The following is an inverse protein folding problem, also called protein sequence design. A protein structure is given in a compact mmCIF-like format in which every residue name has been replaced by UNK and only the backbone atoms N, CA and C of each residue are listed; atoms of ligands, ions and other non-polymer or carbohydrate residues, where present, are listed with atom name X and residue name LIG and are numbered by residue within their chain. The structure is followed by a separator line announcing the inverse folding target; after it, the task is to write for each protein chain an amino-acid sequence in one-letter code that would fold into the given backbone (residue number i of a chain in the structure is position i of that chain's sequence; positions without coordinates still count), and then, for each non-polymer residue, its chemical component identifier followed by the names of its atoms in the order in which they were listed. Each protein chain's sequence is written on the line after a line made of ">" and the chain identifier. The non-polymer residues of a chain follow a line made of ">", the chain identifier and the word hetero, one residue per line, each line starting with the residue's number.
data_IF_193939236828
#
_entry.id   IF_193939236828
#
_cell.length_a   1.000
_cell.length_b   1.000
_cell.length_c   1.000
_cell.angle_alpha   90.00
_cell.angle_beta   90.00
_cell.angle_gamma   90.00
#
_symmetry.space_group_name_H-M   'P 1'
#
loop_
_entity.id
_entity.type
_entity.pdbx_description
1 polymer ?
#
# COMPACT_ATOMS: atom_id res chain seq x y z
N UNK A 1 -20.23 18.93 -11.82
CA UNK A 1 -20.16 17.52 -10.98
C UNK A 1 -20.03 15.86 -11.81
N UNK A 2 -18.53 15.63 -10.76
CA UNK A 2 -18.24 14.90 -11.34
C UNK A 2 -18.58 12.76 -10.73
N UNK A 3 -18.96 12.67 -11.40
CA UNK A 3 -19.54 10.95 -11.58
C UNK A 3 -18.70 10.17 -10.08
N UNK A 4 -19.40 9.19 -9.57
CA UNK A 4 -18.86 8.79 -8.22
C UNK A 4 -17.57 8.07 -8.57
N UNK A 5 -17.63 7.04 -9.96
CA UNK A 5 -16.28 6.97 -10.89
C UNK A 5 -15.08 8.15 -11.29
N UNK A 6 -15.38 9.10 -11.49
CA UNK A 6 -14.61 10.17 -11.17
C UNK A 6 -13.95 10.52 -10.12
N UNK A 7 -15.03 10.45 -9.07
CA UNK A 7 -14.29 10.78 -7.70
C UNK A 7 -13.32 9.99 -6.93
N UNK A 8 -13.34 8.80 -7.31
CA UNK A 8 -12.31 7.65 -7.27
C UNK A 8 -11.37 7.89 -8.14
N UNK A 9 -11.15 7.53 -8.98
CA UNK A 9 -10.29 7.94 -10.31
C UNK A 9 -9.37 9.46 -9.29
N UNK A 10 -10.04 10.27 -9.21
CA UNK A 10 -9.07 11.58 -8.50
C UNK A 10 -8.98 11.56 -7.35
N UNK A 11 -9.35 10.53 -6.32
CA UNK A 11 -8.83 9.80 -4.98
C UNK A 11 -7.51 9.46 -5.25
N UNK A 12 -7.60 8.04 -6.16
CA UNK A 12 -6.50 7.19 -6.57
C UNK A 12 -4.97 8.14 -7.13
N UNK A 13 -6.02 9.19 -8.17
CA UNK A 13 -4.38 9.82 -8.47
C UNK A 13 -4.01 10.58 -7.64
N UNK A 14 -5.01 11.39 -6.40
CA UNK A 14 -4.13 11.87 -5.24
C UNK A 14 -3.31 11.37 -4.34
N UNK A 15 -4.10 10.29 -3.95
CA UNK A 15 -3.11 9.23 -2.97
C UNK A 15 -1.95 8.78 -3.78
N UNK A 16 -2.27 8.10 -4.79
CA UNK A 16 -0.46 8.00 -5.93
C UNK A 16 0.51 8.98 -5.62
N UNK A 17 -0.21 10.48 -5.99
CA UNK A 17 0.65 11.61 -6.05
C UNK A 17 1.52 12.03 -4.73
N UNK A 18 0.64 12.25 -3.49
CA UNK A 18 0.89 12.63 -2.19
C UNK A 18 1.89 11.04 -1.69
N UNK A 19 1.66 9.83 -2.32
CA UNK A 19 2.66 8.96 -1.36
C UNK A 19 3.80 9.23 -2.48
N UNK A 20 3.74 9.59 -4.05
CA UNK A 20 5.07 9.73 -4.56
C UNK A 20 6.09 10.77 -4.00
N UNK A 21 5.42 11.67 -3.30
CA UNK A 21 5.83 13.13 -2.71
C UNK A 21 6.42 12.70 -1.32
N UNK A 22 5.85 12.19 -0.75
CA UNK A 22 6.58 11.40 0.87
C UNK A 22 7.60 10.56 0.34
N UNK A 23 7.53 9.38 -0.20
CA UNK A 23 8.19 8.41 -0.27
C UNK A 23 9.32 8.75 -1.07
N UNK A 24 8.68 9.00 -2.42
CA UNK A 24 9.17 8.72 -3.56
C UNK A 24 10.73 9.98 -3.53
N UNK A 25 9.99 11.44 -2.39
CA UNK A 25 10.99 12.79 -2.88
C UNK A 25 11.17 12.88 -1.34
N UNK A 26 10.78 12.37 -0.31
CA UNK A 26 11.02 12.53 0.89
C UNK A 26 11.77 10.85 1.81
N UNK A 27 11.57 10.41 1.93
CA UNK A 27 12.03 9.01 3.04
C UNK A 27 12.78 8.43 1.90
N UNK A 28 12.97 8.12 0.64
CA UNK A 28 13.69 7.39 0.25
C UNK A 28 15.22 8.42 0.24
N UNK A 29 14.94 9.36 -0.44
CA UNK A 29 16.26 10.24 -0.53
C UNK A 29 16.88 10.84 1.06
N UNK A 30 16.54 10.68 1.78
CA UNK A 30 16.71 10.77 3.49
C UNK A 30 17.44 8.78 3.46
N UNK A 31 17.47 8.33 2.91
CA UNK A 31 17.63 7.07 3.29
C UNK A 31 16.91 6.33 4.62
N UNK A 32 15.76 6.86 4.79
CA UNK A 32 14.94 6.04 5.67
C UNK A 32 14.25 4.81 5.57
N UNK A 33 14.14 4.39 4.37
CA UNK A 33 14.03 3.07 3.63
C UNK A 33 13.98 3.16 2.18
N UNK A 34 14.43 1.91 1.96
CA UNK A 34 14.68 1.55 0.19
C UNK A 34 14.27 0.35 -0.37
N UNK A 35 13.88 0.02 -1.18
CA UNK A 35 13.06 -0.95 -2.00
C UNK A 35 14.53 -1.59 -2.91
N UNK A 36 15.52 -2.44 -2.20
CA UNK A 36 16.18 -3.07 -3.19
C UNK A 36 15.82 -4.30 -4.15
N UNK A 37 15.12 -4.71 -3.61
CA UNK A 37 14.35 -5.66 -4.86
C UNK A 37 13.10 -5.08 -5.41
N UNK A 38 12.92 -3.79 -5.70
CA UNK A 38 12.18 -3.18 -6.76
C UNK A 38 12.28 -3.47 -8.33
N UNK A 39 11.34 -3.89 -8.90
CA UNK A 39 11.40 -4.05 -11.10
C UNK A 39 12.19 -2.61 -11.39
N UNK A 40 13.31 -2.53 -11.83
CA UNK A 40 14.19 -1.35 -12.06
C UNK A 40 13.53 -1.04 -13.31
N UNK A 41 12.78 -1.80 -13.97
CA UNK A 41 11.97 -1.11 -15.53
C UNK A 41 10.52 -0.26 -15.09
N UNK A 42 9.81 -0.57 -13.83
CA UNK A 42 8.53 -0.18 -13.34
C UNK A 42 8.97 0.95 -11.72
N UNK A 43 10.22 1.47 -11.81
CA UNK A 43 10.24 2.42 -10.87
C UNK A 43 11.24 3.83 -11.47
N UNK A 44 10.86 4.83 -10.99
CA UNK A 44 11.93 5.83 -11.01
C UNK A 44 12.94 5.90 -10.36
N UNK A 45 13.78 6.88 -10.43
CA UNK A 45 15.41 6.47 -10.07
C UNK A 45 15.40 4.70 -10.24
N UNK A 46 15.67 4.64 -11.61
CA UNK A 46 15.97 2.84 -11.61
C UNK A 46 17.48 2.69 -11.36
N UNK A 47 17.92 1.74 -10.39
CA UNK A 47 19.70 1.29 -10.25
C UNK A 47 20.17 2.41 -8.85
N UNK A 48 19.59 3.32 -8.63
CA UNK A 48 19.46 4.08 -7.23
C UNK A 48 19.19 3.80 -6.02
N UNK A 49 20.06 4.20 -4.98
CA UNK A 49 19.42 3.38 -3.43
C UNK A 49 17.76 4.05 -3.47
N UNK A 50 17.64 5.52 -3.97
CA UNK A 50 16.30 5.70 -3.81
C UNK A 50 15.58 5.93 -5.18
N UNK A 51 14.97 4.24 -5.28
CA UNK A 51 14.63 4.06 -6.62
C UNK A 51 13.02 3.89 -5.33
N UNK A 52 11.69 4.40 -6.72
CA UNK A 52 10.26 4.35 -6.18
C UNK A 52 9.70 3.42 -7.17
N UNK A 53 9.30 2.19 -6.84
CA UNK A 53 8.31 1.63 -7.55
C UNK A 53 6.85 2.16 -7.71
N UNK A 54 7.07 2.29 -9.12
CA UNK A 54 5.31 2.82 -9.58
C UNK A 54 4.51 2.20 -9.09
N UNK A 55 4.14 0.69 -9.09
CA UNK A 55 3.49 -0.34 -8.80
C UNK A 55 3.06 -0.13 -7.19
N UNK A 56 4.02 0.33 -6.18
CA UNK A 56 3.80 0.56 -5.01
C UNK A 56 2.95 1.79 -4.11
N UNK A 57 3.25 2.41 -5.17
CA UNK A 57 2.10 3.93 -5.04
C UNK A 57 0.77 3.33 -5.41
N UNK A 58 0.65 2.62 -6.49
CA UNK A 58 -0.70 2.15 -6.84
C UNK A 58 -1.12 1.08 -6.03
N UNK A 59 -0.65 0.33 -5.67
CA UNK A 59 -1.39 -0.78 -4.94
C UNK A 59 -1.44 0.21 -2.89
N UNK A 60 -0.44 0.84 -2.94
CA UNK A 60 -0.86 1.79 -1.54
C UNK A 60 -1.83 3.01 -1.55
N UNK A 61 -1.47 3.53 -3.00
CA UNK A 61 -2.93 4.65 -3.15
C UNK A 61 -4.54 3.55 -3.64
N UNK A 62 -4.21 2.91 -4.15
CA UNK A 62 -5.47 1.66 -4.02
C UNK A 62 -6.06 1.72 -2.50
N UNK A 63 -5.35 1.14 -2.01
CA UNK A 63 -5.66 0.91 -0.77
C UNK A 63 -6.33 1.96 0.28
N UNK A 64 -5.90 2.87 -0.06
CA UNK A 64 -5.85 4.50 0.94
C UNK A 64 -7.08 4.83 -0.01
N UNK A 65 -7.77 4.95 -1.16
CA UNK A 65 -8.23 5.33 -2.01
C UNK A 65 -9.76 3.91 -1.68
N UNK A 66 -9.33 3.30 -1.38
CA UNK A 66 -10.79 1.97 -1.19
C UNK A 66 -11.56 2.20 0.75
N UNK A 67 -10.62 2.83 1.66
CA UNK A 67 -10.62 3.06 2.99
C UNK A 67 -11.07 4.84 3.01
N UNK A 68 -10.68 5.25 1.95
CA UNK A 68 -11.42 6.56 1.91
C UNK A 68 -12.84 7.12 1.11
N UNK A 69 -13.22 5.75 -0.25
CA UNK A 69 -13.81 5.54 -0.82
C UNK A 69 -15.36 4.98 0.50
N UNK A 70 -14.96 3.97 1.51
CA UNK A 70 -15.71 3.63 2.52
C UNK A 70 -16.04 4.56 3.32
N UNK A 71 -15.06 5.19 4.05
CA UNK A 71 -15.76 6.64 4.59
C UNK A 71 -16.46 7.81 3.79
N UNK A 72 -16.18 7.72 2.68
CA UNK A 72 -17.30 8.76 1.59
C UNK A 72 -18.58 8.18 1.38
N UNK A 73 -18.67 6.69 1.14
CA UNK A 73 -19.81 6.62 0.71
C UNK A 73 -20.74 5.84 1.73
N UNK A 74 -21.00 6.96 2.20
CA UNK A 74 -22.12 6.48 3.52
C UNK A 74 -24.15 6.23 2.93
N UNK A 75 -24.58 5.74 3.90
CA UNK A 75 -25.92 5.93 3.58
C UNK A 75 -26.93 7.04 4.55
N UNK A 76 -27.71 6.86 4.34
CA UNK A 76 -28.92 8.81 4.80
C UNK A 76 -28.87 8.54 6.50
N UNK A 77 -28.01 7.18 6.52
CA UNK A 77 -28.02 7.00 7.95
C UNK A 77 -26.44 6.97 8.78
N UNK A 78 -25.80 7.46 7.64
CA UNK A 78 -24.33 7.60 8.04
C UNK A 78 -23.53 6.15 8.05
N UNK A 79 -24.32 5.26 7.39
CA UNK A 79 -23.89 3.93 7.83
C UNK A 79 -22.75 3.47 6.41
N UNK A 80 -21.50 2.93 6.41
CA UNK A 80 -21.15 2.25 5.28
C UNK A 80 -21.33 1.18 4.57
N UNK A 81 -21.37 0.79 3.44
CA UNK A 81 -21.94 0.03 2.54
C UNK A 81 -21.81 -1.84 3.19
N UNK A 82 -20.98 -1.97 4.48
CA UNK A 82 -20.42 -2.92 5.25
C UNK A 82 -21.23 -3.41 6.29
N UNK A 83 -21.86 -2.05 6.64
CA UNK A 83 -22.59 -1.53 8.05
C UNK A 83 -23.92 -1.73 7.86
N UNK A 84 -24.43 -1.95 5.94
CA UNK A 84 -25.67 -2.29 5.53
C UNK A 84 -25.89 -3.69 5.60
N UNK A 85 -26.83 -3.67 6.43
CA UNK A 85 -27.91 -5.17 6.91
C UNK A 85 -27.85 -5.25 8.56
N UNK A 86 -27.23 -4.22 9.40
CA UNK A 86 -26.75 -4.76 10.81
C UNK A 86 -28.09 -4.46 11.14
N UNK A 87 -29.51 -4.04 10.86
CA UNK A 87 -30.79 -3.92 10.97
C UNK A 87 -31.13 -5.66 11.25
N UNK A 88 -30.69 -6.89 10.17
CA UNK A 88 -31.05 -7.89 9.91
C UNK A 88 -30.26 -8.86 11.26
N UNK A 89 -29.30 -8.50 11.48
CA UNK A 89 -28.80 -9.24 12.62
C UNK A 89 -29.62 -9.07 14.14
N UNK A 90 -30.50 -10.24 13.66
CA UNK A 90 -31.06 -10.65 15.57
C UNK A 90 -30.08 -10.46 16.95
N UNK A 91 -30.45 -9.98 17.86
CA UNK A 91 -29.37 -10.21 18.48
C UNK A 91 -29.70 -8.05 19.50
N UNK A 92 -28.62 -8.35 20.61
CA UNK A 92 -28.60 -7.58 21.55
C UNK A 92 -27.84 -6.57 20.66
N UNK A 93 -27.67 -5.34 21.87
CA UNK A 93 -26.84 -3.89 21.24
C UNK A 93 -25.24 -4.33 21.50
N UNK A 94 -24.96 -4.82 21.87
CA UNK A 94 -23.69 -5.65 22.15
C UNK A 94 -23.42 -6.71 20.86
N UNK A 95 -23.80 -7.13 20.67
CA UNK A 95 -24.21 -8.09 19.20
C UNK A 95 -23.63 -7.53 17.98
N UNK A 96 -24.87 -6.43 18.10
CA UNK A 96 -25.18 -5.72 16.59
C UNK A 96 -23.34 -4.79 16.92
N UNK A 97 -22.99 -4.01 17.45
CA UNK A 97 -21.71 -3.20 18.03
C UNK A 97 -20.43 -3.95 17.46
N UNK A 98 -20.30 -5.60 17.91
CA UNK A 98 -19.61 -6.55 17.89
C UNK A 98 -19.20 -7.17 16.20
N UNK A 99 -20.70 -7.30 15.45
CA UNK A 99 -20.84 -7.84 13.94
C UNK A 99 -20.28 -6.39 13.25
N UNK A 100 -20.87 -5.20 13.77
CA UNK A 100 -20.13 -3.77 12.84
C UNK A 100 -18.65 -3.62 13.00
N UNK A 101 -18.20 -4.11 14.20
CA UNK A 101 -16.22 -3.79 14.74
C UNK A 101 -15.36 -4.90 13.43
N UNK A 102 -16.60 -5.81 13.03
CA UNK A 102 -15.89 -6.96 12.19
C UNK A 102 -16.05 -7.05 10.84
N UNK A 103 -17.07 -6.49 10.56
CA UNK A 103 -17.60 -5.57 9.30
C UNK A 103 -16.74 -4.93 8.87
N UNK A 104 -16.62 -3.90 9.32
CA UNK A 104 -15.46 -2.90 9.43
C UNK A 104 -14.09 -3.47 8.85
N UNK A 105 -14.26 -4.27 10.23
CA UNK A 105 -11.97 -4.43 10.04
C UNK A 105 -11.86 -5.78 9.00
N UNK A 106 -12.93 -6.80 8.61
CA UNK A 106 -12.87 -7.58 7.29
C UNK A 106 -12.78 -6.79 6.36
N UNK A 107 -13.40 -5.53 6.17
CA UNK A 107 -13.32 -4.97 4.91
C UNK A 107 -11.69 -4.14 4.57
N UNK A 108 -11.66 -3.61 5.97
CA UNK A 108 -10.25 -2.67 5.70
C UNK A 108 -9.48 -4.24 5.49
N UNK A 109 -9.27 -5.04 5.98
CA UNK A 109 -8.18 -6.34 6.02
C UNK A 109 -8.57 -6.72 4.42
N UNK A 110 -9.61 -7.02 3.55
CA UNK A 110 -9.85 -6.79 2.23
C UNK A 110 -9.04 -6.25 1.64
N UNK A 111 -9.08 -4.55 1.58
CA UNK A 111 -8.49 -3.79 0.51
C UNK A 111 -7.34 -4.25 0.62
N UNK A 112 -6.18 -4.41 2.09
CA UNK A 112 -5.04 -4.30 2.59
C UNK A 112 -4.75 -5.71 1.58
N UNK A 113 -6.04 -6.63 1.54
CA UNK A 113 -5.20 -8.38 0.91
C UNK A 113 -5.60 -8.07 -0.60
N UNK A 114 -6.08 -7.37 -1.00
CA UNK A 114 -6.74 -7.36 -2.80
C UNK A 114 -5.89 -6.36 -3.38
N UNK A 115 -5.30 -5.04 -2.89
CA UNK A 115 -4.82 -3.89 -3.37
C UNK A 115 -3.36 -4.00 -3.03
N UNK A 116 -2.79 -4.89 -2.13
CA UNK A 116 -1.65 -4.57 -1.53
C UNK A 116 -0.76 -6.07 -1.49
N UNK A 117 -1.61 -7.31 -0.41
CA UNK A 117 -0.86 -8.28 -0.49
C UNK A 117 -0.87 -9.24 -1.94
N UNK A 118 -2.15 -9.18 -2.72
CA UNK A 118 -2.39 -10.01 -4.07
C UNK A 118 -1.05 -9.40 -4.78
N UNK A 119 -0.67 -8.32 -5.07
CA UNK A 119 -0.17 -7.50 -6.01
C UNK A 119 1.88 -7.61 -5.48
N UNK A 120 1.98 -7.40 -4.13
CA UNK A 120 3.18 -7.26 -3.29
C UNK A 120 3.62 -8.86 -3.44
N UNK A 121 2.65 -9.72 -3.37
CA UNK A 121 3.31 -11.13 -3.89
C UNK A 121 3.65 -11.65 -5.41
N UNK A 122 2.90 -11.23 -5.95
CA UNK A 122 3.22 -11.49 -6.93
C UNK A 122 4.64 -10.68 -8.17
N UNK A 123 4.75 -9.39 -7.44
CA UNK A 123 6.13 -8.47 -7.74
C UNK A 123 6.89 -9.23 -7.02
N UNK A 124 6.84 -9.57 -5.51
CA UNK A 124 8.22 -10.01 -4.84
C UNK A 124 8.46 -11.05 -5.77
N UNK A 125 7.73 -12.01 -6.64
CA UNK A 125 8.24 -13.31 -7.83
C UNK A 125 9.18 -12.71 -8.75
N UNK A 126 9.03 -11.23 -8.59
CA UNK A 126 9.69 -10.82 -10.22
C UNK A 126 10.82 -9.83 -9.71
N UNK A 127 11.25 -10.03 -8.84
CA UNK A 127 12.75 -8.81 -8.08
C UNK A 127 13.61 -9.10 -8.99
N UNK A 128 13.93 -7.78 -9.36
CA UNK A 128 15.36 -7.20 -9.83
C UNK A 128 16.50 -7.66 -9.08
N UNK A 129 17.53 -7.91 -9.57
CA UNK A 129 18.85 -8.27 -8.53
C UNK A 129 19.00 -6.57 -7.94
N UNK A 130 19.83 -6.25 -6.38
CA UNK A 130 19.96 -5.21 -5.77
C UNK A 130 21.08 -3.99 -6.81
N UNK A 131 20.75 -2.90 -6.66
CA UNK A 131 21.02 -2.09 -7.30
C UNK A 131 22.62 -1.70 -6.63
N UNK A 132 23.79 -1.68 -7.29
CA UNK A 132 25.38 -1.36 -7.03
C UNK A 132 25.04 -0.01 -6.14
N UNK A 133 24.62 0.64 -6.17
CA UNK A 133 24.40 2.09 -4.95
C UNK A 133 23.83 1.61 -3.94
N UNK A 134 23.27 0.37 -3.33
CA UNK A 134 23.13 0.34 -2.31
C UNK A 134 23.65 -1.04 -1.92
N UNK A 135 24.96 -1.59 -2.82
CA UNK A 135 25.39 -2.87 -2.20
C UNK A 135 26.51 -2.00 -2.03
N UNK A 136 27.43 -0.56 -2.26
CA UNK A 136 28.67 0.14 -2.19
C UNK A 136 28.06 0.59 -0.57
N UNK A 137 26.52 0.81 -0.03
CA UNK A 137 26.56 1.66 1.29
C UNK A 137 26.01 0.72 2.70
N UNK A 138 26.85 1.08 3.38
CA UNK A 138 27.14 -0.39 4.87
C UNK A 138 25.35 -0.72 5.54
N UNK A 139 25.23 1.03 5.75
CA UNK A 139 23.87 1.18 6.65
C UNK A 139 22.95 0.75 5.93
N UNK A 140 22.52 0.24 4.42
CA UNK A 140 21.24 -0.09 3.85
C UNK A 140 21.44 -1.68 3.76
N UNK A 141 22.59 -2.67 3.97
CA UNK A 141 23.21 -4.10 3.98
C UNK A 141 22.60 -4.65 4.98
N UNK A 142 22.58 -3.88 6.64
CA UNK A 142 22.35 -4.04 7.79
C UNK A 142 22.62 -5.55 8.21
N UNK A 143 23.88 -5.64 7.51
CA UNK A 143 24.52 -7.14 7.77
C UNK A 143 24.24 -8.44 7.55
N UNK A 144 23.38 -8.27 6.78
CA UNK A 144 22.17 -9.35 6.00
C UNK A 144 22.72 -9.83 4.91
N UNK A 145 23.52 -9.27 3.93
CA UNK A 145 24.83 -9.49 2.68
C UNK A 145 25.76 -8.88 2.39
N UNK A 146 26.85 -8.98 2.02
CA UNK A 146 27.60 -7.97 0.82
C UNK A 146 28.75 -8.74 1.73
N UNK A 147 30.20 -7.78 1.50
CA UNK A 147 31.48 -8.53 1.46
C UNK A 147 31.91 -8.74 2.95
N UNK A 148 31.41 -7.92 3.84
CA UNK A 148 31.54 -8.66 5.25
C UNK A 148 30.75 -10.31 5.89
N UNK A 149 29.98 -10.39 4.90
CA UNK A 149 28.96 -11.17 4.94
C UNK A 149 29.46 -12.80 4.01
N UNK A 150 29.07 -13.72 4.35
CA UNK A 150 29.43 -15.04 3.87
C UNK A 150 28.01 -15.52 2.99
N UNK A 151 27.36 -14.84 2.52
CA UNK A 151 25.91 -14.18 1.86
C UNK A 151 26.39 -13.03 0.35
N UNK A 152 26.31 -13.52 -0.90
CA UNK A 152 26.30 -12.63 -1.81
C UNK A 152 24.95 -11.86 -1.64
N UNK A 153 24.66 -10.44 -2.00
CA UNK A 153 23.23 -10.23 -1.87
C UNK A 153 22.64 -10.35 -3.45
N UNK A 154 21.62 -10.71 -3.72
CA UNK A 154 20.92 -11.30 -4.51
C UNK A 154 20.71 -9.85 -5.61
#
# INVERSE_FOLDING_TARGET
>A
NINTFGLIGVVIAWTFVFDFVIEGLFLMPMGLFTYPGAIQALSVNAGTYYQWPLYEGLMWGGVQAGLCCMRYFTDDRGRTFVERGLDQVRGGAVKQQLTRFLAIFAACSTFFFVFYNIPAQFFAMHQDPWPEDILKRSYFLMGICGEDTDRPCP
#
